data_IF_058012773067
#
_entry.id   IF_058012773067
#
_cell.length_a   1.000
_cell.length_b   1.000
_cell.length_c   1.000
_cell.angle_alpha   90.00
_cell.angle_beta   90.00
_cell.angle_gamma   90.00
#
_symmetry.space_group_name_H-M   'P 1'
#
loop_
_entity.id
_entity.type
_entity.pdbx_description
1 polymer ?
#
# COMPACT_ATOMS: atom_id res chain seq x y z
N UNK A 1 -2.46 32.28 10.88
CA UNK A 1 -1.66 31.16 11.86
C UNK A 1 -1.78 31.03 13.11
N UNK A 2 -1.41 31.83 13.84
CA UNK A 2 -1.84 31.78 15.30
C UNK A 2 -2.48 31.69 15.82
N UNK A 3 -3.72 31.19 15.14
CA UNK A 3 -5.07 30.96 16.06
C UNK A 3 -5.30 29.17 15.68
N UNK A 4 -5.19 28.86 14.52
CA UNK A 4 -5.23 27.52 13.96
C UNK A 4 -3.92 26.56 14.97
N UNK A 5 -2.80 27.62 14.97
CA UNK A 5 -2.18 26.45 16.77
C UNK A 5 -2.74 26.34 17.75
N UNK A 6 -3.22 27.51 18.31
CA UNK A 6 -3.94 27.02 19.32
C UNK A 6 -5.05 25.83 18.95
N UNK A 7 -5.72 25.54 18.47
CA UNK A 7 -7.11 24.50 17.81
C UNK A 7 -6.10 22.90 17.02
N UNK A 8 -4.93 23.27 17.08
CA UNK A 8 -3.88 21.70 16.71
C UNK A 8 -3.70 21.41 18.14
N UNK A 9 -3.09 22.19 19.18
CA UNK A 9 -2.53 21.88 20.40
C UNK A 9 -3.71 20.96 21.35
N UNK A 10 -2.75 19.16 21.26
CA UNK A 10 -3.44 18.37 21.93
C UNK A 10 -2.24 18.16 23.30
N UNK A 11 -2.43 17.61 23.69
CA UNK A 11 -1.90 17.46 25.15
C UNK A 11 -1.72 16.07 24.89
N UNK A 12 -0.37 15.54 25.07
CA UNK A 12 0.81 14.09 24.71
C UNK A 12 0.71 13.16 25.93
N UNK A 13 0.39 12.29 25.27
CA UNK A 13 0.93 10.77 25.86
C UNK A 13 1.75 10.61 27.42
N UNK A 14 2.68 12.04 27.07
CA UNK A 14 3.80 11.72 28.09
C UNK A 14 3.86 13.65 29.06
N UNK A 15 3.36 14.17 28.83
CA UNK A 15 3.12 15.86 29.02
C UNK A 15 2.16 15.76 30.21
N UNK A 16 2.85 16.49 31.23
CA UNK A 16 1.61 16.65 32.75
C UNK A 16 0.05 17.85 32.13
N UNK A 17 -0.88 17.39 32.76
CA UNK A 17 -2.08 18.24 32.66
C UNK A 17 -2.07 19.84 32.88
N UNK A 18 -1.21 20.14 33.98
CA UNK A 18 -0.81 21.81 34.07
C UNK A 18 -0.16 22.12 33.26
N UNK A 19 0.71 21.46 32.65
CA UNK A 19 1.78 21.79 31.21
C UNK A 19 1.04 22.22 30.41
N UNK A 20 -0.22 21.49 29.70
CA UNK A 20 -1.26 21.87 28.88
C UNK A 20 -1.98 22.91 29.22
N UNK A 21 -2.11 23.29 30.26
CA UNK A 21 -3.33 24.25 30.67
C UNK A 21 -3.08 25.65 30.48
N UNK A 22 -1.25 25.17 31.44
CA UNK A 22 -0.52 26.79 31.61
C UNK A 22 0.28 27.23 29.69
N UNK A 23 0.24 26.55 28.85
CA UNK A 23 0.24 26.44 27.89
C UNK A 23 -0.89 27.14 26.70
N UNK A 24 -2.23 26.48 27.17
CA UNK A 24 -3.37 26.89 26.46
C UNK A 24 -3.36 28.26 27.00
N UNK A 25 -3.34 28.30 28.44
CA UNK A 25 -3.93 29.73 28.60
C UNK A 25 -2.89 30.98 28.65
N UNK A 26 -1.65 30.59 28.23
CA UNK A 26 -0.90 31.76 28.02
C UNK A 26 -1.09 32.10 26.57
N UNK A 27 -1.57 30.72 25.62
CA UNK A 27 -1.56 31.25 24.14
C UNK A 27 -2.71 31.53 23.94
N UNK A 28 -4.05 31.70 24.63
CA UNK A 28 -5.27 32.83 24.70
C UNK A 28 -4.99 33.62 25.18
N UNK A 29 -4.06 34.12 25.82
CA UNK A 29 -4.09 35.57 26.87
C UNK A 29 -3.56 36.35 26.08
N UNK A 30 -1.96 35.93 25.17
CA UNK A 30 -1.67 36.65 23.89
C UNK A 30 -2.89 36.89 22.71
N UNK A 31 -3.55 35.63 22.50
CA UNK A 31 -4.62 35.97 21.39
C UNK A 31 -5.59 36.91 21.91
N UNK A 32 -5.87 37.41 23.10
CA UNK A 32 -7.21 37.89 23.33
C UNK A 32 -7.89 37.24 23.12
N UNK A 33 -8.13 35.95 23.97
CA UNK A 33 -9.28 35.03 23.57
C UNK A 33 -10.53 35.32 25.06
N UNK A 34 -11.73 35.18 24.42
CA UNK A 34 -12.57 34.60 25.81
C UNK A 34 -12.80 33.55 26.39
N UNK A 35 -13.36 33.69 27.70
CA UNK A 35 -12.94 32.54 28.52
C UNK A 35 -13.79 30.94 27.53
N UNK A 36 -14.84 31.66 27.12
CA UNK A 36 -15.58 30.53 26.21
C UNK A 36 -14.89 29.66 24.81
N UNK A 37 -14.06 30.55 24.29
CA UNK A 37 -12.85 30.33 23.09
C UNK A 37 -12.03 29.63 23.73
N UNK A 38 -10.89 29.98 25.13
CA UNK A 38 -10.10 29.20 26.15
C UNK A 38 -10.85 27.88 26.44
N UNK A 39 -12.48 27.76 27.16
CA UNK A 39 -12.70 26.22 27.19
C UNK A 39 -12.36 25.57 25.77
N UNK A 40 -12.92 26.11 24.86
CA UNK A 40 -13.46 25.32 23.43
C UNK A 40 -11.71 24.52 22.82
N UNK A 41 -10.50 25.74 22.81
CA UNK A 41 -9.73 25.62 22.22
C UNK A 41 -9.05 24.40 23.36
N UNK A 42 -8.99 24.44 24.99
CA UNK A 42 -8.67 23.22 25.96
C UNK A 42 -9.10 21.63 25.57
N UNK A 43 -10.74 22.19 25.52
CA UNK A 43 -11.78 20.80 25.30
C UNK A 43 -10.76 19.89 24.44
N UNK A 44 -10.46 20.84 23.10
CA UNK A 44 -10.56 20.05 21.92
C UNK A 44 -8.81 19.49 21.56
N UNK A 45 -7.88 20.07 22.39
CA UNK A 45 -7.25 19.04 22.77
C UNK A 45 -6.59 18.16 23.60
N UNK A 46 -7.95 18.03 24.70
CA UNK A 46 -7.69 16.94 25.50
C UNK A 46 -8.15 15.41 24.79
N UNK A 47 -7.41 14.57 25.64
CA UNK A 47 -7.16 13.27 24.92
C UNK A 47 -9.41 12.85 24.47
N UNK A 48 -10.05 11.56 24.22
CA UNK A 48 -10.73 11.45 24.16
C UNK A 48 -11.50 11.22 25.37
N UNK A 49 -10.83 10.55 26.13
CA UNK A 49 -11.45 9.78 27.60
C UNK A 49 -11.58 11.24 28.61
N UNK A 50 -10.98 11.75 28.59
CA UNK A 50 -11.10 13.11 29.35
C UNK A 50 -12.06 14.15 28.43
N UNK A 51 -11.80 14.22 27.33
CA UNK A 51 -12.48 15.11 26.85
C UNK A 51 -14.22 14.93 26.97
N UNK A 52 -14.64 13.55 26.51
CA UNK A 52 -15.85 13.45 27.14
C UNK A 52 -16.72 13.74 28.34
N UNK A 53 -15.55 13.54 29.50
CA UNK A 53 -16.58 13.83 30.51
C UNK A 53 -16.56 15.50 30.83
N UNK A 54 -15.39 16.10 30.46
CA UNK A 54 -15.72 17.72 30.13
C UNK A 54 -16.42 18.24 29.61
N UNK A 55 -16.74 17.66 28.18
CA UNK A 55 -18.04 18.26 27.85
C UNK A 55 -19.21 17.99 27.98
N UNK A 56 -19.53 16.83 28.89
CA UNK A 56 -20.58 16.35 29.55
C UNK A 56 -20.90 17.19 30.79
N UNK A 57 -20.08 17.54 31.98
CA UNK A 57 -20.10 18.04 32.61
C UNK A 57 -20.19 19.75 32.30
N UNK A 58 -20.43 20.18 30.78
CA UNK A 58 -20.67 21.54 30.32
C UNK A 58 -20.21 22.93 31.23
N UNK A 59 -19.06 23.43 31.31
CA UNK A 59 -17.81 24.01 31.70
C UNK A 59 -18.37 25.29 31.18
N UNK A 60 -18.90 26.07 32.58
CA UNK A 60 -19.42 27.54 32.11
C UNK A 60 -17.90 28.71 31.47
N UNK A 61 -16.88 28.18 32.58
CA UNK A 61 -15.79 28.89 32.65
C UNK A 61 -14.54 28.01 32.61
N UNK A 62 -12.79 29.21 32.03
CA UNK A 62 -12.20 27.73 32.35
C UNK A 62 -11.28 27.12 33.45
N UNK A 63 -12.04 27.42 34.71
CA UNK A 63 -11.86 27.13 35.67
C UNK A 63 -12.61 25.75 36.28
N UNK A 64 -14.23 25.52 36.07
CA UNK A 64 -14.86 24.85 35.56
C UNK A 64 -14.26 23.38 34.63
N UNK A 65 -13.84 23.95 33.42
CA UNK A 65 -12.92 23.14 32.55
C UNK A 65 -11.78 22.32 33.04
N UNK A 66 -11.35 22.54 34.02
CA UNK A 66 -9.89 22.27 34.60
C UNK A 66 -10.19 21.47 35.56
N UNK A 67 -11.40 21.61 36.14
CA UNK A 67 -11.29 21.12 37.77
C UNK A 67 -12.21 19.38 37.09
N UNK A 68 -13.08 19.58 35.85
CA UNK A 68 -13.68 18.60 35.11
C UNK A 68 -12.86 17.70 34.38
N UNK A 69 -11.31 18.33 34.25
CA UNK A 69 -10.18 17.48 33.53
C UNK A 69 -9.35 16.69 34.66
N UNK A 70 -9.31 17.70 35.73
CA UNK A 70 -8.61 16.67 37.08
C UNK A 70 -9.19 15.64 37.75
N UNK A 71 -10.73 15.86 37.87
CA UNK A 71 -11.61 14.74 38.25
C UNK A 71 -11.52 13.60 36.95
N UNK A 72 -11.34 13.97 36.02
CA UNK A 72 -11.72 12.63 34.60
C UNK A 72 -10.60 12.33 34.51
N UNK A 73 -8.90 12.97 35.11
CA UNK A 73 -7.76 11.83 35.24
C UNK A 73 -7.67 11.25 36.25
N UNK A 74 -7.93 11.46 37.38
CA UNK A 74 -8.17 10.68 38.76
C UNK A 74 -8.96 9.65 38.62
N UNK A 75 -9.99 9.85 37.85
CA UNK A 75 -11.08 8.68 37.39
C UNK A 75 -10.45 7.76 37.04
N UNK A 76 -10.21 8.50 35.50
CA UNK A 76 -9.32 6.95 35.04
C UNK A 76 -7.91 6.71 35.65
N UNK A 77 -7.34 7.00 36.00
CA UNK A 77 -5.72 6.83 37.02
C UNK A 77 -6.42 5.69 38.19
N UNK A 78 -7.63 5.92 38.58
CA UNK A 78 -8.21 4.95 39.99
C UNK A 78 -8.48 3.37 39.09
N UNK A 79 -8.91 3.86 37.74
CA UNK A 79 -9.75 2.63 37.01
C UNK A 79 -8.81 1.84 35.74
N UNK A 80 -7.38 1.78 35.61
CA UNK A 80 -7.07 1.30 34.46
C UNK A 80 -7.20 0.82 33.53
N UNK A 81 -8.28 -0.74 34.34
CA UNK A 81 -9.04 -1.40 33.56
C UNK A 81 -9.39 -0.96 32.64
N UNK A 82 -10.52 -0.09 32.86
CA UNK A 82 -12.24 -0.03 31.89
C UNK A 82 -11.79 0.33 30.42
N UNK A 83 -10.94 0.71 29.88
CA UNK A 83 -10.08 1.33 28.34
C UNK A 83 -9.58 0.06 27.46
N UNK A 84 -9.01 -0.77 28.03
CA UNK A 84 -7.82 -1.27 27.59
C UNK A 84 -8.94 -2.85 26.96
N UNK A 85 -10.00 -3.04 27.32
CA UNK A 85 -11.11 -4.17 26.51
C UNK A 85 -11.08 -3.96 25.18
N UNK A 86 -11.61 -2.89 24.74
CA UNK A 86 -12.12 -2.91 23.55
C UNK A 86 -10.78 -2.43 22.42
N UNK A 87 -9.34 -2.06 22.74
CA UNK A 87 -8.35 -2.25 21.95
C UNK A 87 -7.74 -3.29 22.52
N UNK A 88 -7.58 -3.98 23.34
CA UNK A 88 -7.16 -6.04 23.35
C UNK A 88 -8.11 -6.44 21.90
N UNK A 89 -9.42 -6.35 21.86
CA UNK A 89 -10.04 -7.18 21.01
C UNK A 89 -9.92 -7.00 19.56
N UNK A 90 -9.84 -5.11 19.46
CA UNK A 90 -9.38 -4.88 18.01
C UNK A 90 -7.99 -5.25 17.50
N UNK A 91 -6.93 -4.93 18.30
CA UNK A 91 -5.35 -5.28 18.20
C UNK A 91 -5.59 -6.90 17.97
N UNK A 92 -6.08 -7.77 19.07
CA UNK A 92 -6.45 -8.86 18.12
C UNK A 92 -6.80 -9.29 17.03
N UNK A 93 -7.79 -8.96 16.87
CA UNK A 93 -8.58 -8.87 15.51
C UNK A 93 -8.30 -8.42 14.20
N UNK A 94 -7.37 -7.77 14.52
CA UNK A 94 -6.23 -6.75 13.51
C UNK A 94 -5.33 -8.38 13.38
N UNK A 95 -4.39 -8.46 14.24
CA UNK A 95 -3.22 -9.47 14.45
C UNK A 95 -3.71 -10.59 13.65
N UNK A 96 -4.81 -11.15 14.11
CA UNK A 96 -5.53 -12.37 13.54
C UNK A 96 -5.74 -12.17 11.57
N UNK A 97 -6.31 -11.21 11.56
CA UNK A 97 -6.30 -11.06 10.00
C UNK A 97 -5.19 -10.87 8.77
N UNK A 98 -4.04 -10.09 9.72
CA UNK A 98 -2.99 -9.72 8.95
C UNK A 98 -2.23 -11.52 9.44
N UNK A 99 -2.21 -12.11 9.79
CA UNK A 99 -1.92 -13.33 9.53
C UNK A 99 -2.08 -14.12 8.31
N UNK A 100 -3.97 -14.11 8.47
CA UNK A 100 -4.53 -14.64 7.29
C UNK A 100 -4.02 -14.01 5.95
N UNK A 101 -3.80 -12.69 6.10
CA UNK A 101 -3.36 -11.89 4.53
C UNK A 101 -2.31 -12.29 4.31
N UNK A 102 -1.33 -12.87 5.21
CA UNK A 102 0.05 -13.15 4.67
C UNK A 102 -0.05 -14.49 4.37
N UNK A 103 -0.63 -15.64 4.77
CA UNK A 103 -0.47 -16.51 4.13
C UNK A 103 -1.38 -17.01 2.93
N UNK A 104 -2.63 -16.05 2.82
CA UNK A 104 -3.14 -15.98 0.81
C UNK A 104 -2.41 -15.62 0.43
N UNK A 105 -1.31 -14.69 0.60
CA UNK A 105 -0.34 -13.70 0.14
C UNK A 105 0.73 -14.94 -0.53
N UNK A 106 1.15 -15.70 0.06
CA UNK A 106 1.94 -16.59 0.02
C UNK A 106 1.52 -17.85 -0.83
N UNK A 107 0.30 -18.13 -0.54
CA UNK A 107 -0.63 -19.61 -1.60
C UNK A 107 -0.46 -18.89 -3.01
N UNK A 108 -0.82 -17.13 -2.93
CA UNK A 108 -0.74 -16.91 -4.27
C UNK A 108 0.60 -16.58 -5.21
N UNK A 109 1.94 -16.20 -4.23
CA UNK A 109 3.04 -16.16 -4.61
C UNK A 109 3.17 -17.81 -5.23
N UNK A 110 3.31 -18.88 -4.89
CA UNK A 110 3.07 -20.10 -5.08
C UNK A 110 2.52 -20.58 -6.31
N UNK A 111 1.06 -20.40 -6.48
CA UNK A 111 0.45 -20.11 -7.55
C UNK A 111 1.48 -20.01 -9.05
N UNK A 112 2.16 -18.38 -8.60
CA UNK A 112 2.65 -17.75 -9.41
C UNK A 112 4.07 -18.52 -9.90
N UNK A 113 4.66 -18.52 -9.40
CA UNK A 113 5.90 -19.20 -9.41
C UNK A 113 5.45 -20.97 -10.25
N UNK A 114 4.86 -21.49 -9.91
CA UNK A 114 3.60 -22.45 -10.70
C UNK A 114 3.56 -22.60 -11.88
N UNK A 115 3.32 -20.95 -12.39
CA UNK A 115 2.87 -20.74 -14.05
C UNK A 115 3.85 -20.37 -14.32
N UNK A 116 5.00 -19.74 -13.87
CA UNK A 116 6.06 -19.34 -14.45
C UNK A 116 6.72 -20.48 -14.78
N UNK A 117 6.88 -21.69 -13.85
CA UNK A 117 7.38 -22.59 -14.03
C UNK A 117 7.17 -23.77 -14.75
N UNK A 118 5.90 -23.32 -15.47
CA UNK A 118 4.87 -24.14 -16.30
C UNK A 118 5.18 -23.52 -17.36
N UNK A 119 5.20 -22.37 -17.43
CA UNK A 119 5.96 -21.70 -18.73
C UNK A 119 7.04 -22.08 -19.63
N UNK A 120 7.99 -21.46 -18.56
CA UNK A 120 9.58 -21.96 -18.66
C UNK A 120 9.36 -23.24 -19.25
N UNK A 121 9.22 -24.60 -18.74
CA UNK A 121 9.08 -26.17 -18.98
C UNK A 121 8.32 -26.30 -20.43
N UNK A 122 7.47 -25.23 -20.60
CA UNK A 122 6.65 -25.38 -21.72
C UNK A 122 7.55 -24.81 -22.99
N UNK A 123 8.06 -23.85 -22.76
CA UNK A 123 8.97 -22.83 -23.95
C UNK A 123 10.22 -23.94 -23.86
N UNK A 124 10.87 -24.62 -22.89
CA UNK A 124 12.06 -25.41 -23.10
C UNK A 124 11.84 -26.46 -23.93
N UNK A 125 10.83 -27.66 -23.60
CA UNK A 125 10.39 -28.50 -24.61
C UNK A 125 10.05 -28.27 -26.02
N UNK A 126 9.45 -27.46 -26.07
CA UNK A 126 9.33 -26.68 -27.50
C UNK A 126 10.65 -26.48 -28.19
N UNK A 127 11.52 -25.94 -27.28
CA UNK A 127 12.80 -25.52 -28.27
C UNK A 127 13.81 -26.80 -28.06
N UNK A 128 13.77 -27.86 -27.32
CA UNK A 128 14.65 -29.09 -27.29
C UNK A 128 13.90 -30.28 -28.55
N UNK A 129 12.80 -30.20 -29.08
CA UNK A 129 12.13 -31.13 -29.51
C UNK A 129 12.34 -30.80 -30.96
N UNK A 130 11.94 -29.10 -31.70
CA UNK A 130 12.46 -28.80 -32.40
C UNK A 130 14.09 -28.29 -33.53
N UNK A 131 14.26 -29.27 -33.91
CA UNK A 131 15.36 -29.06 -35.29
C UNK A 131 15.13 -27.64 -35.82
N UNK A 132 16.40 -27.33 -36.02
CA UNK A 132 16.77 -25.78 -36.24
C UNK A 132 16.51 -26.16 -37.86
N UNK A 133 15.54 -25.45 -38.68
CA UNK A 133 15.63 -25.63 -40.11
C UNK A 133 16.78 -25.14 -40.99
N UNK A 134 17.76 -24.73 -40.28
CA UNK A 134 18.76 -23.92 -40.89
C UNK A 134 20.18 -24.52 -41.07
N UNK A 135 20.38 -25.33 -39.69
CA UNK A 135 21.24 -25.83 -39.44
C UNK A 135 21.09 -27.14 -39.07
N UNK A 136 20.27 -27.91 -39.00
CA UNK A 136 19.86 -29.03 -38.85
C UNK A 136 19.71 -29.77 -37.24
N UNK A 137 20.62 -28.60 -36.13
CA UNK A 137 20.69 -28.66 -34.97
C UNK A 137 19.32 -28.43 -33.74
N UNK A 138 19.21 -28.86 -32.93
CA UNK A 138 18.35 -29.11 -31.73
C UNK A 138 18.26 -27.94 -31.11
N UNK A 139 17.28 -27.96 -30.22
CA UNK A 139 17.68 -26.84 -28.86
C UNK A 139 17.41 -25.01 -29.40
N UNK A 140 17.45 -24.49 -30.20
CA UNK A 140 17.10 -23.31 -30.80
C UNK A 140 16.37 -23.01 -32.12
N UNK A 141 15.60 -21.92 -32.11
CA UNK A 141 15.05 -21.68 -33.26
C UNK A 141 16.05 -21.30 -34.31
N UNK A 142 15.25 -21.60 -35.72
CA UNK A 142 16.06 -20.47 -36.79
C UNK A 142 16.09 -19.28 -36.28
N UNK A 143 15.14 -18.33 -36.17
CA UNK A 143 15.41 -16.96 -35.55
C UNK A 143 16.41 -16.69 -34.40
N UNK A 144 16.69 -17.41 -33.41
CA UNK A 144 18.18 -17.65 -32.82
C UNK A 144 19.07 -18.54 -32.93
N UNK A 145 19.38 -18.96 -34.22
CA UNK A 145 20.43 -19.66 -34.87
C UNK A 145 21.87 -19.01 -35.21
N UNK A 146 22.76 -19.61 -34.14
CA UNK A 146 23.83 -18.62 -33.49
C UNK A 146 24.71 -18.70 -35.10
N UNK A 147 24.68 -19.64 -36.60
CA UNK A 147 25.00 -19.51 -37.56
C UNK A 147 24.60 -18.31 -38.48
N UNK A 148 23.18 -17.58 -38.20
CA UNK A 148 22.04 -16.56 -38.40
C UNK A 148 23.53 -15.41 -37.97
N UNK A 149 23.44 -15.20 -36.87
CA UNK A 149 24.22 -14.15 -36.11
C UNK A 149 25.60 -13.95 -36.32
N UNK A 150 26.40 -14.87 -36.69
CA UNK A 150 28.02 -15.05 -37.09
C UNK A 150 28.16 -14.40 -38.21
N UNK A 151 27.70 -14.06 -39.73
CA UNK A 151 27.81 -13.75 -40.97
C UNK A 151 27.28 -12.41 -41.43
N UNK A 152 28.01 -11.24 -41.34
CA UNK A 152 26.96 -10.31 -42.23
C UNK A 152 26.90 -10.44 -43.51
N UNK A 153 25.63 -9.64 -43.71
CA UNK A 153 25.09 -9.11 -45.42
C UNK A 153 24.90 -10.56 -46.02
N UNK A 154 23.96 -11.29 -44.95
CA UNK A 154 23.46 -12.83 -46.06
C UNK A 154 21.43 -12.05 -45.64
N UNK A 155 20.88 -11.18 -46.17
CA UNK A 155 19.87 -11.41 -46.23
C UNK A 155 19.81 -12.91 -46.56
N UNK A 156 19.10 -14.03 -45.98
CA UNK A 156 18.29 -14.68 -46.41
C UNK A 156 17.84 -14.23 -48.41
N UNK A 157 17.75 -15.44 -49.08
CA UNK A 157 16.71 -15.47 -49.72
C UNK A 157 15.61 -14.65 -49.70
N UNK A 158 15.35 -13.58 -49.12
CA UNK A 158 14.10 -12.79 -49.16
C UNK A 158 13.08 -13.65 -50.21
N UNK A 159 12.36 -15.14 -50.05
CA UNK A 159 11.11 -15.47 -50.76
C UNK A 159 10.81 -14.21 -50.14
N UNK A 160 10.10 -12.78 -51.59
CA UNK A 160 10.52 -11.88 -51.64
C UNK A 160 8.70 -12.06 -52.57
N UNK A 161 7.86 -12.47 -51.86
CA UNK A 161 6.72 -13.13 -52.67
C UNK A 161 6.78 -14.32 -53.50
N UNK A 162 7.92 -15.15 -52.95
CA UNK A 162 7.42 -16.68 -54.17
C UNK A 162 6.75 -17.30 -53.29
N UNK A 163 6.10 -18.03 -54.21
CA UNK A 163 4.98 -19.04 -53.82
C UNK A 163 5.81 -20.43 -53.31
N UNK A 164 4.96 -20.57 -52.12
CA UNK A 164 5.18 -21.79 -51.86
C UNK A 164 5.25 -23.35 -52.12
N UNK A 165 4.04 -23.13 -53.62
CA UNK A 165 3.90 -24.60 -54.42
C UNK A 165 4.68 -24.56 -55.39
N UNK A 166 5.11 -23.90 -56.61
CA UNK A 166 6.14 -23.89 -57.63
C UNK A 166 7.63 -22.80 -57.11
N UNK A 167 7.46 -22.20 -55.92
CA UNK A 167 8.77 -21.35 -56.33
C UNK A 167 8.71 -20.52 -56.52
N UNK A 168 7.97 -20.08 -57.99
CA UNK A 168 8.35 -18.70 -58.71
C UNK A 168 7.59 -17.64 -57.83
N UNK A 169 8.54 -16.43 -58.25
CA UNK A 169 8.25 -14.90 -57.29
C UNK A 169 6.97 -14.53 -58.23
N UNK A 170 6.41 -13.48 -57.11
CA UNK A 170 5.14 -13.08 -57.83
C UNK A 170 3.60 -13.12 -57.29
N UNK A 171 4.32 -14.25 -56.58
CA UNK A 171 2.03 -14.86 -56.06
C UNK A 171 2.37 -15.85 -55.06
N UNK A 172 1.61 -15.61 -53.96
CA UNK A 172 1.38 -16.26 -52.81
C UNK A 172 0.84 -18.35 -52.85
N UNK A 173 1.40 -19.02 -51.75
CA UNK A 173 0.58 -20.31 -52.57
C UNK A 173 -0.53 -20.68 -52.66
N UNK A 174 -1.57 -19.93 -52.51
CA UNK A 174 -2.55 -19.70 -52.19
C UNK A 174 -3.42 -19.44 -53.85
N UNK A 175 -2.47 -18.78 -54.44
CA UNK A 175 -2.56 -17.87 -55.66
C UNK A 175 -1.68 -18.50 -56.91
N UNK A 176 -1.45 -19.54 -56.45
CA UNK A 176 -0.59 -20.56 -57.21
C UNK A 176 -1.95 -21.27 -58.33
N UNK A 177 -1.24 -21.35 -59.42
CA UNK A 177 -2.18 -21.88 -60.52
C UNK A 177 -1.75 -23.55 -61.02
N UNK A 178 -0.44 -23.88 -60.61
CA UNK A 178 0.55 -24.94 -60.70
C UNK A 178 -0.12 -25.63 -59.04
N UNK A 179 -0.91 -26.52 -59.40
CA UNK A 179 -0.98 -27.64 -57.99
C UNK A 179 -0.53 -29.24 -58.42
#
# INVERSE_FOLDING_TARGET
MLEQQLYERSLNSGEGLEEYITDIQRRCKRLLKTDRETVTAFIRGLPASVQLFVIQKNPKDFKEAIQSARLAQESLAAFPSFDTGSNNIIQQTLKEQQEAIQLLTKSIQEMKAADDGARINSARERNSNNKCQLCDRFGHQAKTCRLLNASTNMRTPQRNGACYNCGKPGHFARECTEN
#
